data_IF_667737452186
#
_entry.id   IF_667737452186
#
_cell.length_a   1.000
_cell.length_b   1.000
_cell.length_c   1.000
_cell.angle_alpha   90.00
_cell.angle_beta   90.00
_cell.angle_gamma   90.00
#
_symmetry.space_group_name_H-M   'P 1'
#
loop_
_entity.id
_entity.type
_entity.pdbx_description
1 polymer ?
#
# COMPACT_ATOMS: atom_id res chain seq x y z
N UNK A 1 4.01 7.82 -16.68
CA UNK A 1 3.54 6.38 -16.23
C UNK A 1 2.16 6.98 -15.71
N UNK A 2 0.97 6.57 -16.49
CA UNK A 2 -0.34 6.84 -16.06
C UNK A 2 -0.81 6.05 -14.84
N UNK A 3 -1.86 6.34 -14.02
CA UNK A 3 -2.07 5.65 -13.00
C UNK A 3 -3.54 4.99 -13.31
N UNK A 4 -3.22 3.29 -13.51
CA UNK A 4 -4.20 2.54 -13.78
C UNK A 4 -5.90 2.65 -13.18
N UNK A 5 -5.39 2.50 -11.51
CA UNK A 5 -6.26 2.41 -10.67
C UNK A 5 -6.46 3.34 -10.17
N UNK A 6 -7.11 4.60 -10.64
CA UNK A 6 -7.14 5.93 -9.68
C UNK A 6 -7.64 5.46 -7.91
N UNK A 7 -8.50 4.69 -8.08
CA UNK A 7 -9.45 4.28 -6.60
C UNK A 7 -8.61 3.39 -5.64
N UNK A 8 -7.20 3.39 -5.68
CA UNK A 8 -6.38 2.51 -4.93
C UNK A 8 -6.03 3.41 -3.49
N UNK A 9 -6.61 2.88 -2.78
CA UNK A 9 -6.65 3.37 -1.38
C UNK A 9 -5.37 2.82 -0.60
N UNK A 10 -4.35 3.61 -0.45
CA UNK A 10 -3.15 3.44 0.24
C UNK A 10 -2.68 3.71 1.54
N UNK A 11 -2.68 3.35 2.77
CA UNK A 11 -2.62 3.76 4.21
C UNK A 11 -1.14 3.51 4.43
N UNK A 12 -0.61 4.50 5.51
CA UNK A 12 0.94 4.79 5.16
C UNK A 12 0.67 4.50 6.80
N UNK A 13 1.90 3.62 7.57
CA UNK A 13 2.22 3.09 8.66
C UNK A 13 3.65 3.92 8.76
N UNK A 14 3.64 4.81 9.57
CA UNK A 14 4.92 5.49 9.86
C UNK A 14 4.71 6.28 11.58
N UNK A 15 6.00 7.24 11.86
CA UNK A 15 6.01 7.65 12.64
C UNK A 15 5.57 8.70 13.12
N UNK A 16 5.81 9.73 14.07
CA UNK A 16 4.97 10.69 13.92
C UNK A 16 5.03 11.40 13.24
N UNK A 17 6.51 12.03 12.64
CA UNK A 17 6.70 12.77 11.31
C UNK A 17 5.90 12.78 9.81
N UNK A 18 5.91 11.28 9.77
CA UNK A 18 4.74 10.40 8.78
C UNK A 18 3.78 10.76 8.85
N UNK A 19 3.00 10.59 10.03
CA UNK A 19 1.44 10.55 10.28
C UNK A 19 1.38 11.96 10.00
N UNK A 20 2.42 13.22 10.63
CA UNK A 20 1.68 14.16 9.94
C UNK A 20 1.85 14.47 8.69
N UNK A 21 2.94 14.10 8.12
CA UNK A 21 3.31 14.57 6.73
C UNK A 21 2.37 13.79 5.74
N UNK A 22 1.34 12.45 6.15
CA UNK A 22 0.32 12.14 5.52
C UNK A 22 -0.88 12.75 5.95
N UNK A 23 -1.16 12.94 7.03
CA UNK A 23 -2.54 14.41 7.53
C UNK A 23 -1.83 15.27 6.38
N UNK A 24 -1.50 16.07 6.68
CA UNK A 24 -0.91 17.23 5.84
C UNK A 24 -1.40 16.88 4.02
N UNK A 25 -1.46 15.73 3.71
CA UNK A 25 -1.60 14.87 2.15
C UNK A 25 -3.21 14.45 2.16
N UNK A 26 -3.44 14.50 3.26
CA UNK A 26 -5.04 14.19 3.19
C UNK A 26 -5.42 12.16 3.00
N UNK A 27 -4.18 11.32 3.80
CA UNK A 27 -3.57 10.25 3.29
C UNK A 27 -4.06 9.29 4.63
N UNK A 28 -4.93 8.27 4.21
CA UNK A 28 -5.07 7.70 5.63
C UNK A 28 -3.65 7.07 6.29
N UNK A 29 -3.66 7.72 7.39
CA UNK A 29 -2.53 7.03 8.29
C UNK A 29 -2.72 5.98 9.56
N UNK A 30 -1.91 5.40 10.09
CA UNK A 30 -1.61 4.82 11.63
C UNK A 30 -0.12 4.48 11.91
N UNK A 31 -0.51 5.12 13.24
CA UNK A 31 0.82 4.93 14.27
C UNK A 31 0.85 3.79 14.88
N UNK A 32 2.11 3.96 15.07
CA UNK A 32 2.38 2.70 15.81
C UNK A 32 2.20 1.98 17.35
N UNK A 33 1.42 2.93 17.99
CA UNK A 33 -0.07 2.90 19.00
C UNK A 33 -1.14 1.97 18.47
N UNK A 34 -1.97 2.56 17.07
CA UNK A 34 -2.87 1.85 16.63
C UNK A 34 -2.47 0.48 16.08
N UNK A 35 -1.28 0.70 15.79
CA UNK A 35 -1.26 -1.37 15.21
C UNK A 35 -0.17 -2.02 16.78
N UNK A 36 0.38 -1.45 17.56
CA UNK A 36 -0.11 -1.97 18.95
C UNK A 36 -1.55 -2.69 19.52
N UNK A 37 -2.14 -1.68 18.83
CA UNK A 37 -3.74 -1.84 19.75
C UNK A 37 -4.06 -3.09 18.67
N UNK A 38 -3.54 -2.94 17.60
CA UNK A 38 -4.04 -4.53 16.33
C UNK A 38 -3.14 -5.31 16.62
N UNK A 39 -2.39 -6.04 17.61
CA UNK A 39 -1.74 -7.14 17.94
C UNK A 39 -2.58 -8.53 17.72
N UNK A 40 -1.93 -9.02 16.66
CA UNK A 40 -2.56 -10.70 16.35
C UNK A 40 -4.37 -10.93 16.64
N UNK A 41 -5.09 -9.58 16.29
CA UNK A 41 -6.74 -9.88 16.03
C UNK A 41 -6.69 -10.02 14.90
N UNK A 42 -6.68 -11.35 14.15
CA UNK A 42 -6.87 -12.20 12.81
C UNK A 42 -8.30 -11.19 12.08
N UNK A 43 -9.02 -10.43 12.92
CA UNK A 43 -10.56 -10.44 12.14
C UNK A 43 -10.05 -9.01 11.73
N UNK A 44 -9.25 -7.71 12.67
CA UNK A 44 -9.46 -6.63 12.59
C UNK A 44 -8.21 -6.30 11.17
N UNK A 45 -7.11 -7.41 11.30
CA UNK A 45 -6.22 -7.22 10.06
C UNK A 45 -6.60 -7.64 9.31
N UNK A 46 -7.55 -8.85 9.07
CA UNK A 46 -8.19 -9.09 7.44
C UNK A 46 -9.57 -7.93 7.08
N UNK A 47 -9.90 -7.23 8.20
CA UNK A 47 -11.00 -6.01 7.65
C UNK A 47 -9.82 -4.97 7.21
N UNK A 48 -9.00 -4.77 7.86
CA UNK A 48 -7.90 -3.83 7.29
C UNK A 48 -7.12 -3.66 6.02
N UNK A 49 -6.81 -5.35 5.77
CA UNK A 49 -6.29 -5.75 4.57
C UNK A 49 -7.26 -5.63 3.66
N UNK A 50 -8.43 -5.59 3.65
CA UNK A 50 -9.88 -5.89 3.03
C UNK A 50 -9.88 -4.29 2.38
N UNK A 51 -10.11 -3.13 3.23
CA UNK A 51 -10.12 -1.83 3.00
C UNK A 51 -9.20 -1.24 2.22
N UNK A 52 -7.63 -1.73 2.60
CA UNK A 52 -6.78 -0.72 1.75
C UNK A 52 -6.54 -1.78 0.79
N UNK A 53 -5.56 -1.44 -0.25
CA UNK A 53 -5.19 -2.06 -1.28
C UNK A 53 -3.63 -2.22 -1.39
N UNK A 54 -2.81 -0.83 -0.83
CA UNK A 54 -1.45 -1.11 -0.43
C UNK A 54 -1.17 -0.11 0.84
N UNK A 55 -0.44 -0.68 1.36
CA UNK A 55 0.24 0.03 2.59
C UNK A 55 1.74 0.24 1.99
N UNK A 56 2.60 1.40 3.12
CA UNK A 56 3.88 2.15 2.95
C UNK A 56 4.21 2.25 4.72
N UNK A 57 5.38 1.97 4.68
CA UNK A 57 5.93 1.62 6.11
C UNK A 57 7.47 2.51 5.87
N UNK A 58 7.51 3.02 6.94
CA UNK A 58 8.69 3.79 7.50
C UNK A 58 9.81 2.94 8.19
N UNK A 59 10.95 2.79 7.39
CA UNK A 59 12.33 2.05 7.39
C UNK A 59 12.47 1.37 9.37
N UNK A 60 12.09 1.96 9.97
CA UNK A 60 12.11 1.81 11.49
C UNK A 60 11.22 0.89 11.74
N UNK A 61 9.92 0.78 10.85
CA UNK A 61 8.47 -0.46 11.56
C UNK A 61 8.77 -1.23 10.46
N UNK A 62 9.44 -1.38 9.11
CA UNK A 62 9.13 -2.73 8.55
C UNK A 62 9.56 -4.37 9.68
N UNK A 63 10.97 -4.11 10.10
CA UNK A 63 11.30 -5.16 10.95
C UNK A 63 10.21 -5.60 12.05
N UNK A 64 9.76 -4.68 12.25
CA UNK A 64 8.51 -4.93 13.70
C UNK A 64 6.97 -5.26 13.21
N UNK A 65 6.57 -5.00 11.77
CA UNK A 65 5.51 -5.67 11.13
C UNK A 65 4.75 -6.70 10.92
N UNK A 66 5.87 -7.90 10.67
CA UNK A 66 5.59 -9.11 11.33
C UNK A 66 5.55 -9.43 12.44
N UNK A 67 6.18 -8.82 13.50
CA UNK A 67 6.21 -9.33 14.81
C UNK A 67 4.49 -8.52 15.60
N UNK A 68 3.99 -7.87 15.03
CA UNK A 68 2.83 -6.77 15.56
C UNK A 68 1.93 -6.87 14.88
N UNK A 69 1.45 -6.82 13.68
CA UNK A 69 0.74 -7.79 12.29
C UNK A 69 0.31 -9.18 12.36
N UNK A 70 1.44 -9.94 12.52
CA UNK A 70 1.40 -11.37 12.52
C UNK A 70 1.29 -11.72 10.88
N UNK A 71 1.62 -12.63 9.98
CA UNK A 71 1.71 -13.32 8.84
C UNK A 71 0.07 -13.05 8.30
N UNK A 72 -0.74 -12.03 8.91
CA UNK A 72 -2.06 -11.27 8.35
C UNK A 72 -2.04 -10.64 6.75
N UNK A 73 -1.18 -9.58 7.30
CA UNK A 73 -0.51 -8.73 5.48
C UNK A 73 0.55 -9.53 4.78
N UNK A 74 0.93 -10.26 4.76
CA UNK A 74 1.96 -11.24 4.16
C UNK A 74 1.08 -12.17 3.34
N UNK A 75 0.12 -13.35 4.21
CA UNK A 75 -0.92 -13.64 3.50
C UNK A 75 -2.34 -13.03 2.72
N UNK A 76 -2.31 -11.91 2.94
CA UNK A 76 -2.91 -10.98 1.78
C UNK A 76 -2.38 -10.27 0.60
N UNK A 77 -0.87 -10.52 0.75
CA UNK A 77 -0.18 -9.79 -0.75
C UNK A 77 -0.03 -8.72 -0.30
N UNK A 78 0.13 -7.85 0.54
CA UNK A 78 -0.19 -6.41 0.53
C UNK A 78 0.85 -6.07 1.71
N UNK A 79 1.97 -6.49 1.63
CA UNK A 79 2.98 -6.52 2.52
C UNK A 79 3.74 -4.86 2.04
N UNK A 80 3.97 -4.25 3.12
CA UNK A 80 4.23 -2.81 2.72
C UNK A 80 5.49 -2.56 2.73
N UNK A 81 5.15 -1.45 1.54
CA UNK A 81 6.23 -0.83 0.81
C UNK A 81 7.29 0.06 1.57
N UNK A 82 8.54 -0.01 1.77
CA UNK A 82 9.61 0.92 2.48
C UNK A 82 9.51 2.17 1.94
N UNK A 83 9.06 3.02 2.91
CA UNK A 83 9.51 4.60 2.59
C UNK A 83 10.93 5.18 3.67
N UNK A 84 11.70 5.91 3.23
CA UNK A 84 12.49 6.68 3.96
C UNK A 84 12.29 8.05 4.48
N UNK A 85 12.69 8.43 5.37
CA UNK A 85 12.39 9.87 5.49
C UNK A 85 12.67 11.22 4.94
N UNK A 86 13.21 10.75 4.24
CA UNK A 86 14.17 12.05 2.92
C UNK A 86 12.88 11.83 1.99
N UNK A 87 12.02 10.90 1.53
CA UNK A 87 11.12 10.67 0.44
C UNK A 87 10.05 11.35 0.54
N UNK A 88 9.08 12.23 -0.42
CA UNK A 88 7.83 12.62 -0.41
C UNK A 88 6.84 11.69 -0.36
N UNK A 89 5.92 11.55 0.78
CA UNK A 89 5.17 10.47 0.97
C UNK A 89 4.13 10.67 -0.37
N UNK A 90 3.79 11.63 -0.87
CA UNK A 90 2.66 11.97 -2.07
C UNK A 90 3.41 11.29 -3.21
N UNK A 91 4.59 11.68 -3.47
CA UNK A 91 4.85 10.93 -5.20
C UNK A 91 5.14 9.43 -4.91
N UNK A 92 5.73 8.97 -4.04
CA UNK A 92 5.70 7.45 -3.47
C UNK A 92 4.18 6.67 -3.47
N UNK A 93 3.14 7.71 -3.23
CA UNK A 93 1.69 6.90 -3.18
C UNK A 93 1.53 6.91 -4.54
N UNK A 94 1.71 7.78 -5.69
CA UNK A 94 1.34 8.23 -7.00
C UNK A 94 2.29 7.03 -7.68
N UNK A 95 3.63 7.02 -7.36
CA UNK A 95 4.68 5.67 -8.06
C UNK A 95 3.81 4.40 -7.73
N UNK A 96 3.37 4.07 -6.31
CA UNK A 96 2.55 2.87 -6.24
C UNK A 96 1.10 2.78 -6.42
N UNK A 97 0.30 3.95 -7.17
CA UNK A 97 -0.88 3.71 -7.86
C UNK A 97 -0.88 3.39 -9.38
N UNK A 98 0.62 4.28 -10.08
CA UNK A 98 1.00 3.74 -11.23
C UNK A 98 1.74 2.75 -11.24
N UNK A 99 1.71 1.81 -10.03
CA UNK A 99 2.62 0.76 -10.57
C UNK A 99 1.73 -1.26 -10.01
N UNK A 100 1.57 -1.89 -11.27
CA UNK A 100 1.11 -2.77 -11.16
C UNK A 100 1.91 -3.94 -10.62
N UNK A 101 1.62 -4.76 -9.58
CA UNK A 101 2.06 -5.94 -9.31
C UNK A 101 2.03 -7.07 -9.98
N UNK A 102 2.31 -7.34 -10.79
CA UNK A 102 2.58 -9.02 -11.49
C UNK A 102 3.08 -9.82 -10.39
N UNK A 103 2.60 -10.41 -9.84
CA UNK A 103 2.82 -12.14 -9.25
C UNK A 103 2.33 -13.34 -9.26
N UNK A 104 3.29 -13.68 -10.50
CA UNK A 104 3.35 -15.14 -10.98
C UNK A 104 3.30 -16.20 -9.62
N UNK A 105 2.25 -16.49 -9.95
CA UNK A 105 1.86 -17.86 -9.13
C UNK A 105 1.79 -19.39 -10.02
N UNK A 106 1.53 -20.65 -8.91
CA UNK A 106 1.49 -21.65 -9.98
C UNK A 106 0.52 -21.63 -10.76
N UNK A 107 0.14 -21.09 -11.30
CA UNK A 107 -0.94 -20.62 -12.83
C UNK A 107 -0.48 -20.04 -14.48
N UNK A 108 -0.95 -20.80 -15.20
CA UNK A 108 -0.70 -20.82 -16.75
C UNK A 108 -1.30 -18.74 -16.96
N UNK A 109 -2.71 -18.48 -16.42
CA UNK A 109 -2.90 -17.42 -16.83
C UNK A 109 -3.04 -16.24 -16.24
N UNK A 110 -2.67 -15.02 -15.98
CA UNK A 110 -2.83 -13.71 -15.63
C UNK A 110 -3.54 -12.65 -15.79
N UNK A 111 -4.44 -12.35 -14.64
CA UNK A 111 -5.28 -11.16 -15.33
C UNK A 111 -4.68 -9.76 -14.37
N UNK A 112 -4.54 -8.90 -15.15
CA UNK A 112 -3.86 -7.78 -14.44
C UNK A 112 -4.50 -6.48 -15.20
N UNK A 113 -4.88 -5.01 -14.27
CA UNK A 113 -5.45 -3.97 -14.94
C UNK A 113 -4.54 -3.17 -15.37
N UNK A 114 -4.36 -2.95 -16.96
CA UNK A 114 -3.74 -2.15 -17.93
C UNK A 114 -4.18 -0.97 -17.93
N UNK A 115 -5.08 -0.14 -17.81
CA UNK A 115 -5.80 0.92 -17.41
C UNK A 115 -7.16 1.20 -17.60
N UNK A 116 -7.45 2.26 -17.10
CA UNK A 116 -8.80 2.85 -17.35
C UNK A 116 -9.69 3.20 -18.37
N UNK A 117 -10.97 3.23 -18.41
CA UNK A 117 -12.27 3.66 -19.57
C UNK A 117 -11.62 5.18 -19.80
N UNK A 118 -11.15 6.13 -19.09
CA UNK A 118 -10.84 7.07 -19.33
C UNK A 118 -9.61 7.55 -19.87
N UNK A 119 -8.99 6.48 -20.25
CA UNK A 119 -7.33 6.64 -20.71
C UNK A 119 -7.63 6.31 -22.26
N UNK A 120 -6.94 7.24 -23.16
CA UNK A 120 -7.04 6.76 -24.41
C UNK A 120 -6.22 5.74 -25.09
N UNK A 121 -6.41 5.04 -26.03
CA UNK A 121 -6.05 3.98 -26.64
C UNK A 121 -3.77 4.10 -26.71
N UNK A 122 -3.76 5.26 -26.88
CA UNK A 122 -1.73 5.06 -26.87
C UNK A 122 -1.86 5.53 -26.03
N UNK A 123 -2.32 6.17 -24.79
CA UNK A 123 -1.58 5.81 -23.00
C UNK A 123 -2.23 4.57 -23.29
N UNK A 124 -2.88 3.68 -23.39
CA UNK A 124 -2.81 2.17 -22.54
C UNK A 124 -2.00 1.36 -23.37
N UNK A 125 -1.37 1.58 -24.91
CA UNK A 125 0.30 0.77 -25.22
C UNK A 125 1.18 1.24 -24.47
N UNK A 126 1.39 2.47 -23.94
CA UNK A 126 2.25 2.77 -23.14
C UNK A 126 2.65 2.72 -22.04
N UNK A 127 1.39 2.32 -21.28
CA UNK A 127 1.43 1.84 -20.16
C UNK A 127 1.93 0.08 -20.01
#
# INVERSE_FOLDING_TARGET
PNIPRPRMKVCVLGDAVHCEAAEKAGIPYRSVEDLKKLNKNKKLVKKLALHFNAFVASQVLIPQIPRLLGPGLNKAGKFPTLVTQAENLSTKIDEIRSQVKFQLKKVLCMGVAVGNVEMSPDELRHN
#
